data_IF_017659933255
#
_entry.id   IF_017659933255
#
_cell.length_a   1.000
_cell.length_b   1.000
_cell.length_c   1.000
_cell.angle_alpha   90.00
_cell.angle_beta   90.00
_cell.angle_gamma   90.00
#
_symmetry.space_group_name_H-M   'P 1'
#
loop_
_entity.id
_entity.type
_entity.pdbx_description
1 polymer ?
#
# COMPACT_ATOMS: atom_id res chain seq x y z
N UNK A 1 2.98 11.75 -12.22
CA UNK A 1 2.54 10.95 -10.92
C UNK A 1 3.04 10.52 -10.29
N UNK A 2 4.18 9.53 -10.77
CA UNK A 2 4.92 9.15 -9.53
C UNK A 2 5.39 9.83 -8.52
N UNK A 3 6.20 11.03 -9.14
CA UNK A 3 6.70 12.37 -8.27
C UNK A 3 5.67 12.69 -7.08
N UNK A 4 4.20 12.57 -7.45
CA UNK A 4 3.13 12.45 -6.22
C UNK A 4 2.88 11.58 -5.89
N UNK A 5 2.90 10.36 -5.91
CA UNK A 5 2.64 9.02 -4.76
C UNK A 5 3.94 9.14 -4.11
N UNK A 6 5.44 9.51 -4.80
CA UNK A 6 6.77 9.68 -3.76
C UNK A 6 6.18 10.57 -2.71
N UNK A 7 5.90 12.13 -3.07
CA UNK A 7 5.84 12.89 -1.94
C UNK A 7 4.42 12.49 -0.62
N UNK A 8 3.53 11.47 -1.75
CA UNK A 8 2.54 11.18 -0.21
C UNK A 8 3.18 10.13 0.08
N UNK A 9 3.42 9.07 -0.09
CA UNK A 9 4.52 8.14 1.04
C UNK A 9 5.75 8.71 1.66
N UNK A 10 6.06 9.81 1.25
CA UNK A 10 7.30 10.57 2.17
C UNK A 10 6.67 11.26 3.43
N UNK A 11 5.33 12.01 3.14
CA UNK A 11 4.35 12.45 4.09
C UNK A 11 3.86 11.26 5.34
N UNK A 12 3.22 10.12 4.50
CA UNK A 12 3.84 9.14 5.53
C UNK A 12 4.57 8.84 6.51
N UNK A 13 6.08 8.67 5.85
CA UNK A 13 7.22 8.13 6.81
C UNK A 13 7.41 9.29 7.56
N UNK A 14 7.18 10.67 7.01
CA UNK A 14 7.57 12.04 7.81
C UNK A 14 7.07 11.68 9.20
N UNK A 15 5.59 10.88 9.60
CA UNK A 15 4.95 10.88 10.64
C UNK A 15 5.77 9.87 11.75
N UNK A 16 6.73 9.20 11.57
CA UNK A 16 7.57 8.20 12.24
C UNK A 16 8.39 8.37 12.66
N UNK A 17 8.53 8.73 14.37
CA UNK A 17 9.62 9.30 14.82
C UNK A 17 10.98 8.43 14.46
N UNK A 18 12.11 8.81 14.53
CA UNK A 18 13.59 8.21 14.06
C UNK A 18 13.65 6.73 14.55
N UNK A 19 13.41 6.55 15.98
CA UNK A 19 13.21 5.53 16.47
C UNK A 19 12.24 4.61 16.53
N UNK A 20 11.52 4.93 16.06
CA UNK A 20 10.06 4.16 15.50
C UNK A 20 10.43 3.65 14.09
N UNK A 21 11.50 3.22 13.48
CA UNK A 21 11.38 2.68 12.20
C UNK A 21 11.78 1.59 12.20
N UNK A 22 12.36 1.21 13.26
CA UNK A 22 12.75 -0.46 13.95
C UNK A 22 11.50 -1.10 14.46
N UNK A 23 10.30 -0.42 14.45
CA UNK A 23 9.54 -1.01 15.02
C UNK A 23 8.40 -2.02 13.97
N UNK A 24 7.99 -2.98 14.78
CA UNK A 24 6.97 -3.67 13.95
C UNK A 24 5.39 -3.73 14.49
N UNK A 25 4.97 -2.78 14.09
CA UNK A 25 3.54 -2.71 14.09
C UNK A 25 2.72 -3.65 14.13
N UNK A 26 2.92 -4.16 13.46
CA UNK A 26 1.90 -5.67 12.67
C UNK A 26 2.83 -6.90 12.96
N UNK A 27 2.35 -8.03 13.99
CA UNK A 27 3.85 -9.05 13.85
C UNK A 27 3.87 -10.07 12.56
N UNK A 28 3.12 -9.92 11.72
CA UNK A 28 3.25 -10.55 10.60
C UNK A 28 3.61 -9.74 9.30
N UNK A 29 3.86 -8.50 9.68
CA UNK A 29 4.58 -7.47 8.61
C UNK A 29 5.90 -7.22 8.96
N UNK A 30 6.67 -6.73 7.83
CA UNK A 30 7.87 -6.54 8.18
C UNK A 30 8.16 -4.97 9.15
N UNK A 31 9.60 -4.67 9.39
CA UNK A 31 9.91 -3.19 10.03
C UNK A 31 8.85 -2.27 9.41
N UNK A 32 9.12 -1.26 9.76
CA UNK A 32 8.79 0.42 9.17
C UNK A 32 9.79 0.52 8.09
N UNK A 33 11.27 0.46 8.71
CA UNK A 33 12.56 0.41 7.86
C UNK A 33 12.82 0.01 6.70
N UNK A 34 11.67 -1.86 6.59
CA UNK A 34 12.22 -1.75 5.43
C UNK A 34 11.47 -1.48 4.28
N UNK A 35 10.04 -0.96 4.86
CA UNK A 35 9.25 -0.45 3.71
C UNK A 35 9.50 1.16 3.06
N UNK A 36 10.26 1.43 4.23
CA UNK A 36 11.05 2.89 3.52
C UNK A 36 12.14 2.36 2.72
N UNK A 37 12.95 1.48 2.50
CA UNK A 37 13.79 1.11 1.65
C UNK A 37 13.26 0.42 0.80
N UNK A 38 12.44 -0.08 0.89
CA UNK A 38 11.18 -1.37 -0.30
C UNK A 38 11.00 -0.59 -1.25
N UNK A 39 10.31 0.96 -0.93
CA UNK A 39 9.61 1.52 -1.95
C UNK A 39 10.68 2.06 -2.87
N UNK A 40 11.61 2.35 -3.08
CA UNK A 40 13.02 3.27 -3.88
C UNK A 40 13.52 1.54 -4.66
N UNK A 41 13.56 0.73 -3.28
CA UNK A 41 14.40 -0.42 -4.23
C UNK A 41 13.71 -1.37 -5.37
N UNK A 42 12.57 -1.24 -4.73
CA UNK A 42 11.32 -1.68 -6.16
C UNK A 42 11.32 -1.02 -7.48
N UNK A 43 11.43 0.42 -7.46
CA UNK A 43 11.17 1.15 -8.81
C UNK A 43 12.95 0.89 -9.25
N UNK A 44 13.96 1.04 -8.18
CA UNK A 44 14.84 0.81 -8.72
C UNK A 44 15.54 -0.67 -9.37
N UNK A 45 14.86 -2.24 -8.80
CA UNK A 45 14.84 -3.12 -9.77
C UNK A 45 14.50 -3.36 -10.75
N UNK A 46 12.98 -2.44 -10.96
CA UNK A 46 11.91 -2.43 -12.01
C UNK A 46 12.46 -1.81 -13.21
N UNK A 47 13.33 -0.58 -12.78
CA UNK A 47 13.22 0.44 -14.16
C UNK A 47 15.04 0.30 -14.22
N UNK A 48 15.94 -0.23 -13.24
CA UNK A 48 17.51 -0.05 -13.91
C UNK A 48 18.12 -0.76 -14.85
N UNK A 49 17.27 -2.27 -14.47
CA UNK A 49 18.04 -3.19 -15.51
C UNK A 49 17.51 -2.91 -16.70
N UNK A 50 16.57 -2.77 -17.16
CA UNK A 50 15.79 -2.09 -18.82
C UNK A 50 16.76 -0.94 -19.05
N UNK A 51 17.12 0.14 -17.92
CA UNK A 51 17.71 1.33 -18.96
C UNK A 51 19.18 0.94 -18.47
N UNK A 52 19.79 -0.20 -18.27
CA UNK A 52 21.25 -0.85 -17.95
C UNK A 52 21.82 0.74 -17.07
N UNK A 53 21.41 0.53 -16.29
CA UNK A 53 21.75 1.69 -14.74
C UNK A 53 22.61 0.63 -13.87
N UNK A 54 23.64 0.91 -13.57
CA UNK A 54 24.41 -0.39 -12.79
C UNK A 54 24.45 -0.16 -11.59
N UNK A 55 23.78 -0.90 -10.66
CA UNK A 55 24.17 -0.22 -9.27
C UNK A 55 25.10 -0.27 -8.12
N UNK A 56 24.40 1.09 -7.21
CA UNK A 56 25.83 1.58 -6.62
C UNK A 56 25.75 0.78 -4.94
N UNK A 57 24.81 0.14 -4.58
CA UNK A 57 24.71 -0.76 -3.26
C UNK A 57 23.86 -2.06 -3.58
N UNK A 58 24.30 -2.92 -4.23
CA UNK A 58 23.76 -3.96 -4.39
C UNK A 58 23.49 -4.96 -3.49
N UNK A 59 24.35 -4.98 -1.52
CA UNK A 59 23.57 -5.38 -0.59
C UNK A 59 22.24 -4.50 -0.16
N UNK A 60 21.67 -3.25 -0.44
CA UNK A 60 20.52 -2.64 -0.05
C UNK A 60 20.03 -3.19 -1.03
N UNK A 61 20.20 -3.14 -2.25
CA UNK A 61 19.39 -3.34 -3.20
C UNK A 61 18.50 -4.94 -2.61
N UNK A 62 19.28 -5.61 -2.30
CA UNK A 62 18.94 -7.25 -1.98
C UNK A 62 17.93 -6.89 -1.05
N UNK A 63 18.68 -6.67 0.44
CA UNK A 63 17.91 -6.34 1.36
C UNK A 63 16.56 -6.27 1.44
N UNK A 64 16.08 -4.86 0.76
CA UNK A 64 14.94 -4.25 0.30
C UNK A 64 14.03 -4.54 -1.01
N UNK A 65 14.88 -5.72 -1.60
CA UNK A 65 14.31 -6.16 -2.62
C UNK A 65 12.73 -6.91 -2.52
N UNK A 66 12.84 -7.68 -1.76
CA UNK A 66 11.64 -8.68 -1.83
C UNK A 66 10.70 -8.14 0.04
N UNK A 67 9.36 -7.96 -0.07
CA UNK A 67 8.31 -7.91 0.89
C UNK A 67 8.03 -9.52 0.92
N UNK A 68 9.13 -11.09 1.09
CA UNK A 68 8.37 -11.83 1.58
C UNK A 68 7.03 -11.57 3.07
N UNK A 69 6.02 -11.70 2.96
CA UNK A 69 5.24 -11.82 3.53
C UNK A 69 5.81 -13.41 4.11
N UNK A 70 6.00 -13.73 5.87
CA UNK A 70 5.91 -14.87 6.59
C UNK A 70 5.00 -16.03 6.29
N UNK A 71 5.42 -17.19 6.08
CA UNK A 71 4.46 -18.45 5.88
C UNK A 71 3.29 -18.34 6.87
N UNK A 72 2.15 -18.45 6.32
CA UNK A 72 1.13 -18.61 7.30
C UNK A 72 1.41 -19.22 8.78
N UNK A 73 1.28 -18.74 10.25
CA UNK A 73 1.48 -18.96 10.93
C UNK A 73 3.09 -18.56 11.83
N UNK A 74 4.14 -18.21 10.84
CA UNK A 74 5.31 -17.74 11.07
C UNK A 74 5.28 -16.21 11.30
N UNK A 75 6.11 -15.63 12.12
CA UNK A 75 6.45 -14.25 12.44
C UNK A 75 7.88 -14.04 11.92
N UNK A 76 7.98 -12.67 11.35
CA UNK A 76 9.44 -12.25 10.97
C UNK A 76 10.45 -12.29 12.38
N UNK A 77 11.63 -13.14 12.13
CA UNK A 77 12.72 -13.56 13.20
C UNK A 77 13.97 -12.38 13.01
N UNK A 78 13.96 -11.26 12.46
CA UNK A 78 14.74 -10.20 12.23
C UNK A 78 15.00 -9.08 13.31
N UNK A 79 15.96 -9.03 13.92
CA UNK A 79 16.34 -7.76 15.32
C UNK A 79 16.56 -6.84 14.52
N UNK A 80 16.48 -5.78 15.67
CA UNK A 80 17.17 -4.37 15.16
C UNK A 80 18.28 -4.59 14.45
N UNK A 81 19.55 -5.14 14.53
CA UNK A 81 20.71 -5.23 14.32
C UNK A 81 20.74 -5.22 13.12
N UNK A 82 19.92 -6.34 12.16
CA UNK A 82 19.55 -6.51 11.01
C UNK A 82 19.54 -5.45 9.83
N UNK A 83 19.34 -4.58 11.03
CA UNK A 83 18.43 -3.51 9.73
C UNK A 83 19.99 -2.12 9.80
N UNK A 84 20.42 -1.87 8.79
CA UNK A 84 21.03 -0.31 8.81
C UNK A 84 20.50 0.63 9.07
N UNK A 85 21.34 1.60 9.80
CA UNK A 85 21.09 3.04 10.11
C UNK A 85 20.22 3.90 9.42
N UNK A 86 19.06 4.05 9.72
CA UNK A 86 17.84 5.14 9.18
C UNK A 86 18.79 6.05 8.27
N UNK A 87 19.64 6.87 8.52
CA UNK A 87 20.34 7.70 7.88
C UNK A 87 21.41 7.29 6.57
N UNK A 88 21.80 6.16 6.50
CA UNK A 88 22.09 4.98 5.10
C UNK A 88 20.91 5.09 4.73
N UNK A 89 19.39 4.60 4.76
CA UNK A 89 18.44 4.02 4.30
C UNK A 89 17.99 5.71 3.31
N UNK A 90 18.61 6.64 3.98
CA UNK A 90 17.76 7.91 3.41
C UNK A 90 18.50 8.42 2.73
N UNK A 91 20.26 8.30 2.34
CA UNK A 91 21.11 8.37 1.87
C UNK A 91 20.60 7.36 0.51
N UNK A 92 20.55 5.94 0.73
CA UNK A 92 20.14 4.78 -0.39
C UNK A 92 19.23 5.68 -0.96
N UNK A 93 17.71 5.91 -0.54
CA UNK A 93 16.58 6.14 -1.23
C UNK A 93 16.87 7.45 -2.16
N UNK A 94 17.66 8.48 -1.39
CA UNK A 94 18.30 9.98 -2.22
C UNK A 94 18.58 9.68 -3.48
N UNK A 95 19.76 8.99 -3.66
CA UNK A 95 20.57 8.41 -4.55
C UNK A 95 19.80 7.71 -5.69
N UNK A 96 18.82 6.44 -5.27
CA UNK A 96 17.96 5.71 -6.15
C UNK A 96 17.36 6.72 -6.83
N UNK A 97 16.74 7.58 -6.16
CA UNK A 97 15.37 8.89 -6.79
C UNK A 97 16.50 9.86 -8.19
N UNK A 98 17.72 10.12 -7.24
CA UNK A 98 18.39 11.15 -8.21
C UNK A 98 18.68 9.67 -10.04
N UNK A 99 19.16 9.26 -9.29
CA UNK A 99 19.69 8.10 -10.90
C UNK A 99 18.27 7.47 -11.51
N UNK A 100 17.15 7.12 -11.07
CA UNK A 100 16.29 7.01 -11.98
C UNK A 100 15.36 7.91 -12.49
N UNK A 101 15.15 9.53 -11.64
CA UNK A 101 14.43 10.25 -12.24
C UNK A 101 15.55 11.01 -13.78
N UNK A 102 16.24 10.41 -13.94
CA UNK A 102 17.34 11.12 -15.15
C UNK A 102 16.81 9.70 -16.27
N UNK A 103 16.15 8.79 -16.42
CA UNK A 103 16.20 7.66 -17.09
C UNK A 103 14.25 7.36 -16.91
N UNK A 104 13.70 7.81 -16.05
CA UNK A 104 11.98 7.96 -16.38
C UNK A 104 11.30 8.57 -17.85
N UNK A 105 12.20 9.55 -18.65
CA UNK A 105 11.76 9.48 -19.86
C UNK A 105 12.15 8.42 -20.96
N UNK A 106 12.96 7.38 -20.16
CA UNK A 106 13.12 6.37 -21.05
C UNK A 106 12.31 5.26 -20.72
N UNK A 107 11.62 5.05 -19.50
CA UNK A 107 11.04 3.81 -19.22
C UNK A 107 9.43 3.83 -20.16
N UNK A 108 8.66 2.90 -19.63
CA UNK A 108 7.87 2.51 -20.46
C UNK A 108 6.62 2.52 -19.66
N UNK A 109 5.29 2.75 -20.41
CA UNK A 109 3.85 3.55 -19.67
C UNK A 109 4.18 2.42 -18.69
N UNK A 110 3.99 0.68 -18.90
CA UNK A 110 3.73 -0.47 -18.29
C UNK A 110 4.73 -0.19 -17.02
N UNK A 111 5.36 0.06 -17.12
CA UNK A 111 6.74 -0.40 -16.19
C UNK A 111 6.54 0.72 -14.87
N UNK A 112 5.92 1.91 -15.12
CA UNK A 112 5.80 3.53 -14.72
C UNK A 112 4.16 3.02 -14.01
N UNK A 113 3.65 2.15 -14.38
CA UNK A 113 2.50 1.71 -14.00
C UNK A 113 2.23 1.03 -12.66
N UNK A 114 3.51 -0.35 -12.86
CA UNK A 114 3.70 -0.96 -11.87
C UNK A 114 4.30 -0.09 -10.63
N UNK A 115 5.18 0.53 -10.95
CA UNK A 115 5.42 1.45 -9.53
C UNK A 115 4.63 2.31 -8.76
N UNK A 116 4.03 2.88 -9.89
CA UNK A 116 3.04 3.89 -9.22
C UNK A 116 2.55 2.63 -8.62
N UNK A 117 1.43 1.42 -9.23
CA UNK A 117 0.58 1.18 -8.45
C UNK A 117 1.13 0.06 -7.30
N UNK A 118 2.09 -0.24 -7.54
CA UNK A 118 3.24 -1.13 -6.36
C UNK A 118 2.77 0.19 -4.88
N UNK A 119 3.15 1.40 -5.59
CA UNK A 119 3.62 2.07 -4.12
C UNK A 119 2.20 2.93 -3.47
N UNK A 120 1.44 2.87 -4.29
CA UNK A 120 0.07 3.10 -3.43
C UNK A 120 -0.61 2.02 -2.90
N UNK A 121 -0.40 0.22 -3.38
CA UNK A 121 -0.79 -0.46 -2.26
C UNK A 121 0.14 -0.49 -1.45
N UNK A 122 0.96 -0.06 -0.90
CA UNK A 122 2.01 0.45 0.08
C UNK A 122 1.81 1.32 1.10
N UNK A 123 1.19 2.12 0.34
CA UNK A 123 0.59 3.72 1.15
C UNK A 123 -0.41 3.09 1.73
N UNK A 124 -1.55 2.58 1.25
CA UNK A 124 -2.50 2.25 2.01
C UNK A 124 -1.97 0.73 3.29
N UNK A 125 -1.14 -0.06 2.71
CA UNK A 125 -0.41 -1.18 3.88
C UNK A 125 0.29 0.19 4.89
N UNK A 126 0.62 0.77 4.88
CA UNK A 126 1.90 1.81 5.66
C UNK A 126 0.24 2.67 6.06
N UNK A 127 -0.73 2.86 6.27
CA UNK A 127 -1.70 3.60 6.57
C UNK A 127 -2.53 2.88 8.03
N UNK A 128 -2.59 1.31 7.82
CA UNK A 128 -2.98 0.59 9.16
C UNK A 128 -1.86 0.41 10.25
N UNK A 129 -0.43 0.54 9.26
CA UNK A 129 1.19 0.54 10.11
C UNK A 129 0.78 1.33 11.29
N UNK A 130 0.83 2.72 10.80
CA UNK A 130 0.74 4.00 11.50
C UNK A 130 -0.20 3.82 11.88
N UNK A 131 -2.03 3.30 12.40
CA UNK A 131 -2.88 3.18 12.59
C UNK A 131 -2.18 2.16 14.22
N UNK A 132 -1.82 1.28 13.66
CA UNK A 132 -0.91 0.19 15.06
C UNK A 132 -0.05 0.73 15.67
N UNK A 133 0.53 1.69 15.41
CA UNK A 133 2.06 2.26 15.88
C UNK A 133 1.56 3.49 17.16
N UNK A 134 2.26 2.90 18.40
CA UNK A 134 1.93 4.16 19.50
C UNK A 134 1.85 5.20 19.47
N UNK A 135 1.09 6.42 19.88
CA UNK A 135 0.73 7.85 20.00
C UNK A 135 2.55 7.95 19.91
N UNK A 136 3.01 8.07 21.09
CA UNK A 136 4.73 8.77 21.49
C UNK A 136 5.53 7.75 20.17
N UNK A 137 5.70 6.88 19.25
CA UNK A 137 6.41 6.49 18.26
C UNK A 137 6.11 7.35 16.99
N UNK A 138 5.12 8.50 16.86
CA UNK A 138 4.60 9.27 15.67
C UNK A 138 5.04 10.82 16.03
N UNK A 139 4.87 11.44 14.85
CA UNK A 139 5.36 13.02 14.99
C UNK A 139 4.18 13.31 14.44
N UNK A 140 2.96 13.09 15.71
CA UNK A 140 1.80 13.95 15.54
C UNK A 140 1.79 15.46 14.94
N UNK A 141 1.81 16.24 13.96
CA UNK A 141 1.34 17.14 13.95
C UNK A 141 0.01 18.07 14.61
N UNK A 142 -0.31 17.56 15.45
CA UNK A 142 -0.64 18.06 16.68
C UNK A 142 -0.88 19.75 16.96
N UNK A 143 -1.12 20.20 16.03
CA UNK A 143 -2.44 21.80 17.02
C UNK A 143 -3.25 21.23 17.57
N UNK A 144 -3.38 20.65 18.64
CA UNK A 144 -4.40 20.28 19.17
C UNK A 144 -6.06 21.11 19.23
N UNK A 145 -5.79 22.44 18.88
CA UNK A 145 -6.78 23.27 18.66
C UNK A 145 -7.78 22.72 17.26
N UNK A 146 -7.07 21.92 16.32
CA UNK A 146 -7.60 21.86 14.94
C UNK A 146 -7.96 20.55 14.69
N UNK A 147 -7.70 19.79 15.68
CA UNK A 147 -8.44 17.98 15.22
C UNK A 147 -9.82 17.93 15.66
N UNK A 148 -10.94 17.89 15.01
CA UNK A 148 -12.13 17.69 15.54
C UNK A 148 -12.33 16.61 16.48
N UNK A 149 -11.93 17.06 18.16
CA UNK A 149 -12.48 15.14 18.19
C UNK A 149 -13.28 14.25 18.10
N UNK A 150 -13.28 13.15 17.69
CA UNK A 150 -14.32 12.08 16.86
C UNK A 150 -15.60 12.47 18.02
N UNK A 151 -15.80 13.17 19.36
CA UNK A 151 -16.73 13.55 19.81
C UNK A 151 -17.76 14.15 19.53
N UNK A 152 -17.21 15.19 18.52
CA UNK A 152 -17.90 16.53 18.25
C UNK A 152 -19.00 15.68 16.53
N UNK A 153 -18.37 15.00 15.94
CA UNK A 153 -19.51 14.12 15.28
C UNK A 153 -21.46 14.09 15.95
N UNK A 154 -21.83 14.86 15.48
CA UNK A 154 -22.96 13.89 16.59
C UNK A 154 -24.00 12.72 16.01
N UNK A 155 -24.13 11.94 16.94
CA UNK A 155 -24.30 10.54 16.70
C UNK A 155 -25.12 10.81 15.30
N UNK A 156 -24.63 10.53 14.28
CA UNK A 156 -26.00 9.97 12.61
C UNK A 156 -26.66 8.95 13.30
N UNK A 157 -27.91 8.88 13.42
CA UNK A 157 -28.58 7.79 13.17
C UNK A 157 -28.47 6.81 12.21
N UNK A 158 -28.08 5.58 13.49
CA UNK A 158 -27.53 4.68 12.34
C UNK A 158 -28.78 4.59 11.04
N UNK A 159 -28.22 3.96 9.84
CA UNK A 159 -28.80 3.68 8.70
C UNK A 159 -30.22 2.91 8.79
N UNK A 160 -31.27 2.53 8.42
CA UNK A 160 -32.39 1.61 8.20
C UNK A 160 -31.72 1.03 7.35
N UNK A 161 -31.82 -0.28 8.00
CA UNK A 161 -30.69 -1.63 7.33
C UNK A 161 -32.30 -2.00 6.05
N UNK A 162 -31.54 -1.84 4.70
CA UNK A 162 -32.43 -2.57 3.55
C UNK A 162 -31.65 -3.26 2.56
N UNK A 163 -32.47 -4.17 2.13
CA UNK A 163 -31.89 -5.52 1.10
C UNK A 163 -32.00 -4.62 0.21
N UNK A 164 -31.32 -4.57 -0.82
CA UNK A 164 -31.56 -4.30 -2.26
C UNK A 164 -31.37 -5.73 -3.13
N UNK A 165 -32.29 -5.83 -4.14
CA UNK A 165 -32.33 -6.96 -4.92
C UNK A 165 -31.80 -6.89 -6.36
N UNK A 166 -30.87 -7.49 -6.60
CA UNK A 166 -29.99 -7.42 -7.81
C UNK A 166 -30.27 -8.40 -8.69
N UNK A 167 -30.83 -8.30 -9.71
CA UNK A 167 -31.15 -9.09 -11.20
C UNK A 167 -30.03 -10.20 -11.68
N UNK A 168 -30.72 -11.36 -11.88
CA UNK A 168 -29.77 -12.00 -12.32
C UNK A 168 -29.07 -11.98 -13.58
N UNK A 169 -27.89 -11.93 -14.29
CA UNK A 169 -27.92 -11.56 -15.99
C UNK A 169 -25.92 -12.19 -16.01
N UNK A 170 -25.87 -11.55 -16.79
CA UNK A 170 -24.41 -12.12 -17.13
C UNK A 170 -23.01 -10.90 -16.68
N UNK A 171 -22.42 -10.88 -16.00
CA UNK A 171 -21.09 -10.19 -16.11
C UNK A 171 -20.08 -10.13 -16.61
N UNK A 172 -19.44 -9.17 -17.04
CA UNK A 172 -17.49 -9.03 -17.73
C UNK A 172 -16.57 -9.30 -16.68
N UNK A 173 -15.67 -9.94 -15.92
CA UNK A 173 -15.18 -9.99 -15.05
C UNK A 173 -13.33 -10.02 -15.87
N UNK A 174 -12.43 -9.49 -15.00
CA UNK A 174 -10.94 -8.93 -15.59
C UNK A 174 -11.08 -7.84 -16.68
N UNK A 175 -10.18 -7.76 -17.09
CA UNK A 175 -10.00 -6.53 -18.54
C UNK A 175 -9.16 -7.52 -20.01
N UNK A 176 -9.70 -7.04 -21.08
CA UNK A 176 -8.99 -7.61 -22.26
C UNK A 176 -7.17 -6.96 -22.27
N UNK A 177 -6.27 -7.94 -22.46
CA UNK A 177 -5.02 -7.39 -23.04
C UNK A 177 -4.77 -6.47 -23.75
N UNK A 178 -5.75 -6.22 -24.95
CA UNK A 178 -5.85 -4.95 -25.64
C UNK A 178 -7.28 -5.09 -26.18
N UNK A 179 -7.26 -3.48 -26.13
CA UNK A 179 -8.50 -3.27 -26.32
C UNK A 179 -8.95 -2.76 -27.67
N UNK A 180 -10.10 -2.91 -28.19
CA UNK A 180 -10.22 -2.81 -29.62
C UNK A 180 -10.08 -1.41 -29.73
N UNK A 181 -9.75 -0.54 -29.41
CA UNK A 181 -9.30 0.99 -29.87
C UNK A 181 -7.65 0.76 -30.07
N UNK A 182 -6.79 -1.00 -29.75
CA UNK A 182 -5.59 -1.11 -30.08
C UNK A 182 -4.53 -0.82 -29.19
N UNK A 183 -4.97 -0.05 -27.66
CA UNK A 183 -4.85 -0.01 -26.13
C UNK A 183 -4.38 -1.26 -25.45
N UNK A 184 -3.09 -0.83 -24.86
CA UNK A 184 -2.87 -1.92 -23.93
C UNK A 184 -3.18 -1.23 -22.30
N UNK A 185 -4.34 -1.60 -22.06
CA UNK A 185 -4.31 -1.06 -20.49
C UNK A 185 -3.58 -1.59 -19.31
N UNK A 186 -3.50 -0.89 -18.48
CA UNK A 186 -2.54 -1.42 -18.07
C UNK A 186 -3.57 -2.41 -16.44
N UNK A 187 -2.85 -3.38 -15.69
CA UNK A 187 -3.61 -4.82 -15.36
C UNK A 187 -2.63 -5.34 -14.57
N UNK A 188 -2.57 -6.51 -13.75
CA UNK A 188 -1.77 -7.10 -12.86
C UNK A 188 -2.16 -8.56 -13.63
N UNK A 189 -1.14 -9.15 -13.82
CA UNK A 189 -1.36 -10.81 -14.62
C UNK A 189 -3.01 -11.17 -14.13
N UNK A 190 -3.01 -11.21 -12.57
CA UNK A 190 -4.72 -11.89 -12.57
C UNK A 190 -5.73 -11.29 -12.86
N UNK A 191 -6.17 -10.18 -13.12
CA UNK A 191 -6.87 -9.21 -13.82
C UNK A 191 -7.02 -9.49 -15.22
N UNK A 192 -6.37 -10.64 -15.77
CA UNK A 192 -6.31 -11.17 -17.66
C UNK A 192 -6.70 -12.04 -17.85
N UNK A 193 -7.20 -12.80 -18.46
CA UNK A 193 -8.42 -12.65 -19.36
C UNK A 193 -9.56 -12.17 -19.03
N UNK A 194 -9.79 -11.25 -19.45
CA UNK A 194 -11.94 -11.27 -19.47
C UNK A 194 -12.66 -12.17 -19.77
N UNK A 195 -13.16 -12.43 -19.21
CA UNK A 195 -14.49 -13.85 -19.40
C UNK A 195 -15.91 -13.07 -18.70
N UNK A 196 -16.49 -13.76 -19.55
CA UNK A 196 -18.06 -14.05 -18.87
C UNK A 196 -18.14 -14.57 -17.60
N UNK A 197 -19.06 -14.31 -16.59
CA UNK A 197 -19.55 -15.54 -15.64
C UNK A 197 -21.37 -14.84 -15.36
N UNK A 198 -22.16 -15.73 -15.59
CA UNK A 198 -23.63 -15.78 -15.19
C UNK A 198 -23.88 -15.97 -13.77
N UNK A 199 -24.45 -14.70 -13.11
CA UNK A 199 -24.88 -14.13 -11.41
C UNK A 199 -26.29 -14.71 -11.70
N UNK A 200 -26.69 -15.75 -11.01
CA UNK A 200 -27.75 -15.77 -10.09
C UNK A 200 -28.39 -14.16 -9.82
N UNK A 201 -29.88 -13.90 -10.10
CA UNK A 201 -30.61 -12.95 -9.08
C UNK A 201 -29.63 -13.31 -7.14
N UNK A 202 -29.93 -12.05 -6.63
CA UNK A 202 -29.64 -12.09 -4.74
C UNK A 202 -29.61 -10.92 -4.58
N UNK A 203 -29.83 -11.10 -3.48
CA UNK A 203 -30.29 -9.57 -2.25
C UNK A 203 -28.84 -9.42 -1.87
N UNK A 204 -28.48 -7.74 -1.47
CA UNK A 204 -27.35 -7.45 -1.23
C UNK A 204 -27.77 -6.27 -0.28
N UNK A 205 -27.55 -6.27 1.42
CA UNK A 205 -27.51 -5.19 2.19
C UNK A 205 -27.08 -3.48 1.29
N UNK A 206 -27.98 -3.02 1.50
CA UNK A 206 -27.79 -1.14 0.70
C UNK A 206 -26.76 -0.42 1.68
N UNK A 207 -26.11 -0.95 2.75
CA UNK A 207 -24.96 -0.32 3.52
C UNK A 207 -24.18 -1.12 3.98
N UNK A 208 -22.97 -0.46 3.93
CA UNK A 208 -21.76 -1.98 4.79
C UNK A 208 -22.42 -1.93 6.27
N UNK A 209 -21.98 -3.06 6.93
CA UNK A 209 -22.21 -3.06 8.25
C UNK A 209 -21.79 -2.62 8.80
N UNK A 210 -22.77 -1.87 9.84
CA UNK A 210 -22.02 -0.95 10.91
C UNK A 210 -21.41 -1.16 12.00
N UNK A 211 -20.38 0.02 12.89
CA UNK A 211 -19.87 -0.40 13.95
C UNK A 211 -21.21 -1.26 15.22
N UNK A 212 -22.53 -0.19 15.08
CA UNK A 212 -23.24 -0.87 15.62
C UNK A 212 -24.13 -2.29 15.84
N UNK A 213 -24.05 -2.70 14.35
CA UNK A 213 -24.31 -3.99 13.66
C UNK A 213 -23.77 -4.72 14.38
N UNK A 214 -22.17 -4.34 14.38
CA UNK A 214 -20.79 -5.60 14.26
C UNK A 214 -20.61 -5.35 15.92
N UNK A 215 -20.83 -4.61 16.88
CA UNK A 215 -20.85 -4.53 18.24
C UNK A 215 -22.21 -5.45 18.84
N UNK A 216 -23.28 -6.00 17.72
CA UNK A 216 -24.42 -6.42 18.60
C UNK A 216 -23.99 -7.98 18.36
N UNK A 217 -23.42 -8.45 16.97
CA UNK A 217 -22.60 -9.52 16.83
C UNK A 217 -21.60 -9.83 17.60
N UNK A 218 -20.89 -9.15 18.25
CA UNK A 218 -19.46 -9.52 18.94
C UNK A 218 -20.07 -9.57 20.26
N UNK A 219 -20.87 -8.97 20.89
CA UNK A 219 -22.12 -9.40 22.07
C UNK A 219 -22.21 -10.70 22.35
N UNK A 220 -23.15 -11.22 21.28
CA UNK A 220 -24.28 -12.15 21.15
C UNK A 220 -22.86 -13.25 21.10
N UNK A 221 -21.44 -13.51 20.87
CA UNK A 221 -20.52 -14.47 21.26
C UNK A 221 -20.13 -15.25 19.92
#
# INVERSE_FOLDING_TARGET
>A
MLSHARAGTDTLFGLVRPEAFYERPVPERHRIIFYFGHLEAFDWNLISQPAAVPSFSPDFDQLFAFGIDPKPGHTQQDERSDWPEIAEVREYNRRLRQTLDDVLHQTSEQLLSIALEHRLMHAETFAYLLHSLSINQKHVPFDQKHVPLVASFPPSAAPIHAMVEISGGTVTLGQRRTEPSGRNPFGWDNEFESHEVAVASFAMSKYKVTNGEYLKFVRAG
#
